data_IF_575725218342
#
_entry.id   IF_575725218342
#
_cell.length_a   1.000
_cell.length_b   1.000
_cell.length_c   1.000
_cell.angle_alpha   90.00
_cell.angle_beta   90.00
_cell.angle_gamma   90.00
#
_symmetry.space_group_name_H-M   'P 1'
#
loop_
_entity.id
_entity.type
_entity.pdbx_description
1 polymer ?
#
# COMPACT_ATOMS: atom_id res chain seq x y z
N UNK A 1 2.85 -32.13 -58.66
CA UNK A 1 3.91 -30.84 -59.61
C UNK A 1 3.87 -30.09 -58.94
N UNK A 2 5.15 -29.19 -58.07
CA UNK A 2 6.45 -29.55 -58.40
C UNK A 2 7.05 -29.27 -56.92
N UNK A 3 7.98 -30.13 -56.21
CA UNK A 3 9.16 -30.42 -56.80
C UNK A 3 10.26 -29.53 -56.45
N UNK A 4 11.23 -29.58 -54.85
CA UNK A 4 11.84 -29.23 -54.48
C UNK A 4 13.08 -28.77 -55.77
N UNK A 5 14.72 -28.46 -55.10
CA UNK A 5 15.10 -28.16 -53.95
C UNK A 5 16.29 -27.27 -53.64
N UNK A 6 17.13 -26.73 -52.44
CA UNK A 6 18.01 -27.50 -52.94
C UNK A 6 19.39 -26.34 -51.91
N UNK A 7 20.06 -27.10 -50.83
CA UNK A 7 21.53 -27.29 -50.66
C UNK A 7 22.50 -26.46 -50.29
N UNK A 8 23.79 -26.42 -49.28
CA UNK A 8 24.84 -27.44 -49.21
C UNK A 8 25.19 -26.97 -47.37
N UNK A 9 25.59 -27.28 -46.62
CA UNK A 9 26.73 -27.78 -46.19
C UNK A 9 27.80 -27.63 -45.38
N UNK A 10 28.21 -27.92 -44.43
CA UNK A 10 29.25 -27.96 -43.24
C UNK A 10 30.55 -28.10 -44.15
N UNK A 11 31.91 -27.77 -43.17
CA UNK A 11 32.11 -28.65 -42.30
C UNK A 11 33.19 -28.33 -41.04
N UNK A 12 33.56 -29.43 -40.59
CA UNK A 12 34.90 -29.92 -39.59
C UNK A 12 36.00 -29.12 -38.82
N UNK A 13 36.31 -29.37 -37.61
CA UNK A 13 36.68 -30.27 -36.62
C UNK A 13 38.27 -29.98 -36.48
N UNK A 14 38.24 -30.02 -35.41
CA UNK A 14 39.96 -30.47 -34.57
C UNK A 14 39.98 -30.06 -33.38
N UNK A 15 40.08 -30.30 -32.17
CA UNK A 15 41.31 -31.52 -31.49
C UNK A 15 42.67 -30.79 -31.59
N UNK A 16 43.13 -30.37 -30.46
CA UNK A 16 44.57 -30.66 -29.95
C UNK A 16 44.80 -30.88 -28.23
N UNK A 17 45.06 -32.00 -28.14
CA UNK A 17 45.74 -32.32 -26.98
C UNK A 17 46.45 -31.35 -26.40
N UNK A 18 47.09 -30.99 -25.16
CA UNK A 18 48.50 -31.29 -24.55
C UNK A 18 48.84 -31.36 -23.20
N UNK A 19 48.95 -32.33 -22.52
CA UNK A 19 49.82 -32.54 -21.52
C UNK A 19 49.80 -31.77 -20.30
N UNK A 20 49.03 -32.43 -18.95
CA UNK A 20 49.75 -33.05 -17.69
C UNK A 20 50.98 -32.78 -17.88
N UNK A 21 50.63 -31.52 -16.75
CA UNK A 21 52.12 -31.29 -15.15
C UNK A 21 51.82 -31.17 -13.92
N UNK A 22 51.59 -32.44 -13.00
CA UNK A 22 51.49 -31.95 -11.10
C UNK A 22 52.94 -32.63 -10.91
N UNK A 23 53.74 -32.22 -9.76
CA UNK A 23 53.31 -31.63 -8.80
C UNK A 23 54.37 -30.76 -8.08
N UNK A 24 53.85 -29.48 -6.89
CA UNK A 24 54.49 -29.87 -5.58
C UNK A 24 55.02 -28.78 -4.69
N UNK A 25 54.10 -28.30 -4.01
CA UNK A 25 54.67 -28.09 -2.43
C UNK A 25 53.98 -26.56 -1.78
N UNK A 26 53.84 -25.87 -0.74
CA UNK A 26 53.01 -26.55 0.40
C UNK A 26 52.29 -26.09 1.27
N UNK A 27 52.18 -26.95 2.34
CA UNK A 27 51.58 -26.51 3.45
C UNK A 27 51.55 -24.98 4.04
N UNK A 28 50.57 -24.04 4.25
CA UNK A 28 50.72 -23.21 5.20
C UNK A 28 49.11 -22.56 5.30
N UNK A 29 48.29 -22.98 6.64
CA UNK A 29 46.38 -22.54 6.99
C UNK A 29 47.25 -21.36 7.20
N UNK A 30 46.26 -20.01 7.05
CA UNK A 30 45.76 -19.07 7.51
C UNK A 30 44.70 -19.45 8.47
N UNK A 31 44.30 -19.40 9.50
CA UNK A 31 43.23 -19.45 10.03
C UNK A 31 42.68 -17.97 9.45
N UNK A 32 41.03 -18.32 9.16
CA UNK A 32 40.10 -17.23 9.31
C UNK A 32 39.37 -16.99 10.35
N UNK A 33 40.36 -16.39 11.13
CA UNK A 33 39.03 -15.46 12.05
C UNK A 33 37.99 -14.33 11.77
N UNK A 34 36.76 -15.38 12.21
CA UNK A 34 35.51 -14.39 12.07
C UNK A 34 35.82 -13.47 12.38
N UNK A 35 35.51 -11.85 11.55
CA UNK A 35 34.70 -11.09 11.16
C UNK A 35 33.45 -10.94 11.40
N UNK A 36 32.80 -11.63 11.96
CA UNK A 36 30.87 -11.43 12.38
C UNK A 36 31.54 -10.34 12.75
N UNK A 37 30.93 -8.97 11.45
CA UNK A 37 30.95 -7.74 11.43
C UNK A 37 28.99 -7.79 12.40
N UNK A 38 28.95 -7.80 13.44
CA UNK A 38 27.87 -7.92 14.48
C UNK A 38 27.82 -5.82 14.25
N UNK A 39 27.00 -5.79 13.38
CA UNK A 39 26.50 -4.61 13.09
C UNK A 39 25.81 -4.11 14.29
N UNK A 40 25.84 -3.72 15.61
CA UNK A 40 25.61 -3.15 16.90
C UNK A 40 24.27 -2.61 15.73
N UNK A 41 23.11 -3.44 16.55
CA UNK A 41 21.50 -1.97 16.24
C UNK A 41 22.17 -0.73 16.46
N UNK A 42 22.11 0.11 15.26
CA UNK A 42 22.13 1.36 15.31
C UNK A 42 21.01 2.05 16.52
N UNK A 43 21.47 2.12 17.68
CA UNK A 43 20.55 2.84 18.76
C UNK A 43 20.48 4.07 18.24
N UNK A 44 18.81 4.33 18.23
CA UNK A 44 18.43 5.58 17.65
C UNK A 44 18.74 6.94 18.31
N UNK A 45 18.96 7.63 17.73
CA UNK A 45 19.87 9.21 17.93
C UNK A 45 18.96 9.93 18.88
N UNK A 46 18.91 10.86 19.94
CA UNK A 46 18.14 11.42 19.98
C UNK A 46 17.27 13.08 19.63
N UNK A 47 17.88 13.08 18.55
CA UNK A 47 16.76 13.69 17.38
C UNK A 47 15.55 12.82 16.84
N UNK A 48 16.04 11.47 16.38
CA UNK A 48 15.22 10.18 16.04
C UNK A 48 13.69 10.15 16.98
N UNK A 49 14.27 9.74 18.19
CA UNK A 49 13.20 9.64 19.22
C UNK A 49 12.71 11.08 19.22
N UNK A 50 13.09 12.48 19.37
CA UNK A 50 12.48 13.61 19.14
C UNK A 50 11.14 13.86 18.38
N UNK A 51 11.52 13.21 17.13
CA UNK A 51 11.05 13.51 15.79
C UNK A 51 9.69 11.96 15.79
N UNK A 52 9.92 10.90 15.87
CA UNK A 52 9.38 10.20 16.71
C UNK A 52 8.02 10.18 17.39
N UNK A 53 8.77 11.33 18.30
CA UNK A 53 7.69 11.66 19.59
C UNK A 53 6.68 12.80 19.27
N UNK A 54 7.26 13.84 18.44
CA UNK A 54 6.55 14.65 17.62
C UNK A 54 5.34 13.99 16.38
N UNK A 55 5.68 12.85 15.83
CA UNK A 55 5.22 12.12 14.70
C UNK A 55 4.34 11.57 15.42
N UNK A 56 4.26 10.99 16.39
CA UNK A 56 3.71 10.08 17.69
C UNK A 56 1.88 11.07 18.10
N UNK A 57 2.21 12.53 18.24
CA UNK A 57 1.49 13.40 18.62
C UNK A 57 0.67 13.84 17.60
N UNK A 58 1.24 13.89 16.69
CA UNK A 58 0.18 13.96 15.00
C UNK A 58 -0.76 13.08 14.79
N UNK A 59 -0.31 11.52 14.91
CA UNK A 59 -0.78 10.62 14.73
C UNK A 59 -2.03 10.46 15.49
N UNK A 60 -1.77 10.85 16.67
CA UNK A 60 -2.63 10.39 17.62
C UNK A 60 -3.81 11.95 17.41
N UNK A 61 -3.33 12.90 16.94
CA UNK A 61 -4.89 14.19 16.24
C UNK A 61 -5.17 13.35 15.77
N UNK A 62 -4.95 13.03 14.47
CA UNK A 62 -5.30 12.01 13.14
C UNK A 62 -6.28 11.14 13.45
N UNK A 63 -5.37 9.94 14.15
CA UNK A 63 -6.53 8.74 14.88
C UNK A 63 -7.53 9.36 15.08
N UNK A 64 -7.98 10.02 16.27
CA UNK A 64 -8.75 10.67 17.32
C UNK A 64 -9.59 11.05 16.03
N UNK A 65 -9.19 12.54 15.32
CA UNK A 65 -10.26 12.41 13.64
C UNK A 65 -11.02 11.21 12.93
N UNK A 66 -10.08 10.43 13.19
CA UNK A 66 -10.69 9.61 11.79
C UNK A 66 -11.58 8.68 12.97
N UNK A 67 -11.43 8.14 14.33
CA UNK A 67 -12.30 7.79 15.09
C UNK A 67 -13.70 8.25 15.35
N UNK A 68 -13.48 9.29 15.42
CA UNK A 68 -14.76 10.49 15.66
C UNK A 68 -15.70 10.31 14.48
N UNK A 69 -14.90 10.29 13.25
CA UNK A 69 -15.40 9.95 12.08
C UNK A 69 -16.26 8.57 12.14
N UNK A 70 -15.53 7.49 12.67
CA UNK A 70 -16.24 6.23 12.10
C UNK A 70 -17.13 5.84 13.02
N UNK A 71 -17.07 6.25 14.23
CA UNK A 71 -18.74 6.25 15.33
C UNK A 71 -19.97 6.74 15.07
N UNK A 72 -19.53 7.62 13.59
CA UNK A 72 -20.67 7.99 12.69
C UNK A 72 -21.09 7.01 11.44
N UNK A 73 -20.41 6.04 11.43
CA UNK A 73 -20.71 4.84 10.58
C UNK A 73 -21.52 3.67 11.58
N UNK A 74 -21.09 3.66 12.56
CA UNK A 74 -22.12 3.23 13.64
C UNK A 74 -23.63 3.66 13.95
N UNK A 75 -24.08 4.69 13.50
CA UNK A 75 -24.83 5.34 13.73
C UNK A 75 -26.08 4.17 12.99
N UNK A 76 -27.61 4.02 13.39
CA UNK A 76 -28.63 3.75 12.55
C UNK A 76 -29.06 4.03 10.86
N UNK A 77 -29.13 5.25 11.51
CA UNK A 77 -28.99 6.06 9.71
C UNK A 77 -28.25 6.25 8.92
N UNK A 78 -26.81 5.90 9.37
CA UNK A 78 -25.62 5.55 8.14
C UNK A 78 -25.49 4.19 7.89
N UNK A 79 -26.27 3.26 8.57
CA UNK A 79 -26.17 2.12 8.47
C UNK A 79 -27.14 1.64 7.37
N UNK A 80 -28.33 2.42 6.87
CA UNK A 80 -29.19 2.22 6.09
C UNK A 80 -28.87 3.02 4.83
N UNK A 81 -27.48 3.62 4.80
CA UNK A 81 -27.52 4.29 3.25
C UNK A 81 -26.06 4.10 3.16
N UNK A 82 -25.36 3.43 2.00
CA UNK A 82 -24.42 2.96 1.15
C UNK A 82 -23.74 4.25 0.65
N UNK A 83 -24.33 4.92 0.51
CA UNK A 83 -24.07 6.19 -0.19
C UNK A 83 -23.35 7.44 0.71
N UNK A 84 -23.97 7.25 2.18
CA UNK A 84 -23.63 8.28 3.00
C UNK A 84 -22.25 7.56 4.14
N UNK A 85 -22.08 6.14 3.45
CA UNK A 85 -21.32 5.59 4.61
C UNK A 85 -19.72 5.86 3.35
N UNK A 86 -20.28 5.50 1.93
CA UNK A 86 -19.06 6.18 0.96
C UNK A 86 -18.50 7.45 0.96
N UNK A 87 -19.14 8.31 0.64
CA UNK A 87 -19.27 10.05 1.21
C UNK A 87 -17.98 9.70 2.42
N UNK A 88 -18.72 9.18 3.65
CA UNK A 88 -17.32 9.34 4.76
C UNK A 88 -16.60 8.52 4.97
N UNK A 89 -16.12 7.54 3.83
CA UNK A 89 -14.58 6.57 3.87
C UNK A 89 -14.28 7.28 2.88
N UNK A 90 -15.04 8.05 1.73
CA UNK A 90 -13.61 9.33 0.94
C UNK A 90 -12.93 10.17 1.89
N UNK A 91 -14.12 10.92 3.36
CA UNK A 91 -13.27 12.20 3.70
C UNK A 91 -12.40 11.49 4.85
N UNK A 92 -12.52 10.06 5.06
CA UNK A 92 -11.31 9.54 6.03
C UNK A 92 -9.99 9.15 5.32
N UNK A 93 -10.45 8.59 3.41
CA UNK A 93 -8.98 8.52 2.95
C UNK A 93 -8.53 9.75 2.42
N UNK A 94 -9.20 10.98 2.46
CA UNK A 94 -8.78 12.12 1.88
C UNK A 94 -7.99 12.80 3.41
N UNK A 95 -8.49 12.24 4.28
CA UNK A 95 -7.58 12.87 5.52
C UNK A 95 -6.21 12.23 5.70
N UNK A 96 -6.56 11.05 5.08
CA UNK A 96 -5.19 10.51 5.45
C UNK A 96 -4.21 10.38 3.86
N UNK A 97 -4.47 11.11 3.21
CA UNK A 97 -4.10 10.96 2.32
C UNK A 97 -3.39 12.56 2.35
N UNK A 98 -4.09 13.24 2.38
CA UNK A 98 -3.32 14.95 3.28
C UNK A 98 -2.40 14.44 4.20
N UNK A 99 -2.58 14.38 5.32
CA UNK A 99 -1.42 13.31 6.26
C UNK A 99 -0.24 13.34 5.92
N UNK A 100 -0.43 11.60 4.80
CA UNK A 100 0.89 11.57 4.21
C UNK A 100 1.55 12.32 3.21
N UNK A 101 1.10 12.86 2.59
CA UNK A 101 1.63 13.91 1.79
C UNK A 101 2.29 14.69 2.49
N UNK A 102 2.13 15.26 3.72
CA UNK A 102 2.55 15.88 4.57
C UNK A 102 4.10 15.17 5.77
N UNK A 103 4.10 13.80 5.65
CA UNK A 103 5.05 13.08 6.04
C UNK A 103 6.59 13.43 5.50
N UNK A 104 7.96 13.59 6.09
CA UNK A 104 8.84 13.73 5.81
C UNK A 104 9.29 12.20 5.82
N UNK A 105 9.17 11.74 4.05
CA UNK A 105 10.18 10.70 3.91
C UNK A 105 11.00 10.62 3.02
N UNK A 106 12.40 10.22 3.98
CA UNK A 106 14.05 10.69 3.71
C UNK A 106 13.98 9.63 2.18
N UNK A 107 14.34 10.12 0.82
CA UNK A 107 14.78 9.58 -0.05
C UNK A 107 13.26 9.32 -1.01
N UNK A 108 12.02 9.17 -0.94
CA UNK A 108 11.32 8.99 -1.87
C UNK A 108 11.06 10.20 -2.42
N UNK A 109 10.19 10.40 -3.16
CA UNK A 109 9.49 11.08 -4.10
C UNK A 109 8.07 11.52 -3.35
N UNK A 110 7.48 12.44 -3.26
CA UNK A 110 6.51 12.57 -2.40
C UNK A 110 5.25 11.96 -2.62
N UNK A 111 4.96 11.44 -2.10
CA UNK A 111 3.17 10.68 -1.88
C UNK A 111 2.37 11.68 -3.06
N UNK A 112 1.19 10.87 -3.42
CA UNK A 112 0.65 11.79 -4.07
C UNK A 112 -0.66 10.43 -4.16
N UNK A 113 -1.48 10.58 -4.41
CA UNK A 113 -2.60 9.84 -4.43
C UNK A 113 -3.47 9.55 -6.16
N UNK A 114 -3.05 10.38 -6.86
CA UNK A 114 -2.91 10.21 -8.41
C UNK A 114 -1.90 8.63 -9.02
N UNK A 115 -0.65 9.22 -8.18
CA UNK A 115 0.29 8.80 -8.72
C UNK A 115 0.46 7.25 -8.08
N UNK A 116 -0.22 6.67 -6.90
CA UNK A 116 -0.73 5.47 -6.28
C UNK A 116 -1.55 4.90 -7.13
N UNK A 117 -2.83 5.37 -7.40
CA UNK A 117 -3.90 4.79 -8.15
C UNK A 117 -3.66 4.74 -9.65
N UNK A 118 -3.08 5.63 -10.56
CA UNK A 118 -2.02 5.25 -11.59
C UNK A 118 -1.17 4.05 -11.56
N UNK A 119 -0.29 4.31 -11.21
CA UNK A 119 0.93 2.75 -10.46
C UNK A 119 -0.07 1.33 -9.78
N UNK A 120 -0.78 1.30 -9.45
CA UNK A 120 -1.43 0.25 -8.81
C UNK A 120 -2.74 -0.24 -9.63
N UNK A 121 -2.88 0.80 -10.90
CA UNK A 121 -4.91 0.59 -11.56
C UNK A 121 -5.29 -0.52 -11.49
N UNK A 122 -4.15 -2.18 -11.82
CA UNK A 122 -4.98 -3.48 -11.45
C UNK A 122 -5.67 -3.84 -10.48
N UNK A 123 -5.08 -2.78 -9.56
CA UNK A 123 -6.14 -3.60 -7.86
C UNK A 123 -6.42 -2.79 -7.84
N UNK A 124 -7.00 -1.96 -8.40
CA UNK A 124 -8.73 -1.40 -7.80
C UNK A 124 -9.49 -2.37 -8.93
N UNK A 125 -10.89 -2.36 -7.82
CA UNK A 125 -11.81 -2.66 -9.36
C UNK A 125 -12.97 -1.93 -9.57
N UNK A 126 -13.12 -0.45 -8.55
CA UNK A 126 -14.03 0.27 -9.75
C UNK A 126 -13.33 2.04 -9.19
N UNK A 127 -12.34 2.06 -8.49
CA UNK A 127 -11.53 3.44 -7.99
C UNK A 127 -10.81 3.26 -9.07
N UNK A 128 -10.61 5.01 -9.84
CA UNK A 128 -9.91 5.28 -11.24
C UNK A 128 -9.67 6.95 -10.96
N UNK A 129 -8.97 7.16 -11.98
CA UNK A 129 -8.41 8.66 -12.14
C UNK A 129 -9.75 9.38 -11.81
N UNK A 130 -10.92 9.33 -12.32
CA UNK A 130 -11.92 10.05 -12.51
C UNK A 130 -12.56 10.67 -11.68
N UNK A 131 -12.33 9.54 -10.22
CA UNK A 131 -12.83 10.43 -9.44
C UNK A 131 -12.13 10.95 -8.26
N UNK A 132 -10.68 11.54 -9.13
CA UNK A 132 -10.18 12.49 -8.13
C UNK A 132 -9.92 13.33 -8.83
N UNK A 133 -9.68 14.59 -8.20
CA UNK A 133 -9.81 16.14 -8.73
C UNK A 133 -8.86 16.96 -7.27
N UNK A 134 -7.79 17.39 -8.11
CA UNK A 134 -6.81 18.61 -7.63
C UNK A 134 -6.66 17.52 -5.59
N UNK A 135 -5.65 16.06 -6.64
CA UNK A 135 -5.22 15.13 -5.73
C UNK A 135 -5.95 14.96 -4.78
N UNK A 136 -7.38 14.83 -4.66
CA UNK A 136 -8.42 14.54 -3.71
C UNK A 136 -9.69 13.83 -4.25
N UNK A 137 -10.03 12.54 -3.52
CA UNK A 137 -11.23 12.02 -3.99
C UNK A 137 -12.38 12.81 -3.88
N UNK A 138 -13.38 12.93 -4.62
CA UNK A 138 -14.54 13.87 -4.87
C UNK A 138 -15.99 13.39 -4.81
N UNK A 139 -16.42 12.87 -3.88
CA UNK A 139 -17.58 12.23 -3.46
C UNK A 139 -19.03 12.49 -4.95
N UNK A 140 -19.28 13.53 -5.02
CA UNK A 140 -19.94 14.29 -6.38
C UNK A 140 -19.38 13.43 -7.74
N UNK A 141 -17.96 12.79 -7.42
CA UNK A 141 -17.70 12.03 -9.15
C UNK A 141 -18.31 10.46 -9.14
N UNK A 142 -18.23 10.11 -7.60
CA UNK A 142 -18.73 8.57 -7.31
C UNK A 142 -20.57 8.77 -7.49
N UNK A 143 -21.09 9.91 -6.81
CA UNK A 143 -22.52 9.93 -6.57
C UNK A 143 -23.39 9.58 -7.99
N UNK A 144 -22.36 10.98 -8.87
CA UNK A 144 -22.83 10.73 -10.66
C UNK A 144 -22.33 9.18 -11.23
N UNK A 145 -21.62 8.59 -10.80
CA UNK A 145 -21.66 7.56 -11.17
C UNK A 145 -22.33 6.83 -10.97
N UNK A 146 -22.63 6.55 -9.91
CA UNK A 146 -22.92 5.28 -9.02
C UNK A 146 -24.45 5.28 -7.81
N UNK A 147 -24.88 6.38 -7.97
CA UNK A 147 -26.10 7.01 -6.83
C UNK A 147 -27.18 7.39 -8.00
N UNK A 148 -28.43 6.46 -7.70
CA UNK A 148 -29.49 6.67 -8.35
C UNK A 148 -30.79 7.46 -7.36
N UNK A 149 -31.26 8.00 -7.28
CA UNK A 149 -32.54 8.15 -6.55
C UNK A 149 -32.01 7.79 -5.06
N UNK A 150 -30.97 8.33 -4.70
CA UNK A 150 -31.04 8.05 -2.92
C UNK A 150 -30.41 6.62 -2.74
N UNK A 151 -30.28 5.78 -3.48
CA UNK A 151 -29.80 4.50 -3.08
C UNK A 151 -28.83 3.83 -4.33
N UNK A 152 -27.73 3.02 -4.07
CA UNK A 152 -26.70 2.52 -5.10
C UNK A 152 -27.18 1.87 -6.59
N UNK A 153 -27.13 2.53 -7.64
CA UNK A 153 -27.41 2.03 -8.70
C UNK A 153 -26.98 0.63 -9.11
N UNK A 154 -25.80 -0.27 -8.29
CA UNK A 154 -25.76 -1.80 -8.24
C UNK A 154 -25.38 -1.88 -7.14
N UNK A 155 -26.18 -3.14 -6.48
CA UNK A 155 -25.44 -3.70 -4.86
C UNK A 155 -23.97 -4.37 -5.02
N UNK A 156 -23.44 -4.71 -6.05
CA UNK A 156 -22.14 -4.75 -6.07
C UNK A 156 -21.04 -3.46 -5.59
N UNK A 157 -21.56 -2.03 -6.12
CA UNK A 157 -20.92 -0.74 -6.43
C UNK A 157 -20.41 -0.71 -4.76
N UNK A 158 -21.12 -0.33 -3.88
CA UNK A 158 -20.84 0.01 -2.38
C UNK A 158 -19.42 -0.88 -2.08
N UNK A 159 -19.46 -2.51 -1.80
CA UNK A 159 -18.50 -3.31 -1.23
C UNK A 159 -17.25 -3.16 -2.12
N UNK A 160 -17.57 -3.11 -3.64
CA UNK A 160 -16.28 -2.74 -4.82
C UNK A 160 -15.35 -1.27 -4.44
N UNK A 161 -16.19 -0.42 -3.93
CA UNK A 161 -15.86 1.06 -3.87
C UNK A 161 -14.89 0.85 -2.03
N UNK A 162 -15.37 0.37 -1.97
CA UNK A 162 -15.50 0.07 -0.18
C UNK A 162 -13.95 -0.37 0.06
N UNK A 163 -13.92 -1.58 -0.64
CA UNK A 163 -12.75 -2.13 -0.50
C UNK A 163 -11.48 -1.20 -1.28
N UNK A 164 -12.04 -0.87 -2.31
CA UNK A 164 -11.15 0.17 -2.70
C UNK A 164 -10.18 1.07 -2.40
N UNK A 165 -11.11 1.40 -1.67
CA UNK A 165 -10.54 2.66 -0.70
C UNK A 165 -10.30 2.38 1.16
N UNK A 166 -10.44 1.56 1.68
CA UNK A 166 -9.35 0.18 2.25
C UNK A 166 -8.48 0.17 2.24
N UNK A 167 -8.01 -0.21 0.89
CA UNK A 167 -6.77 -0.10 0.67
C UNK A 167 -5.74 1.00 0.32
N UNK A 168 -6.79 1.69 -0.18
CA UNK A 168 -5.99 3.32 -0.14
C UNK A 168 -5.52 3.76 1.11
N UNK A 169 -6.42 3.47 2.13
CA UNK A 169 -6.47 4.01 3.81
C UNK A 169 -5.17 3.26 4.05
N UNK A 170 -5.30 1.87 3.73
CA UNK A 170 -4.04 0.70 4.35
C UNK A 170 -2.77 1.30 3.75
N UNK A 171 -2.39 1.81 2.73
CA UNK A 171 -1.37 2.11 1.85
C UNK A 171 -0.78 3.31 2.48
N UNK A 172 -1.95 4.40 3.01
CA UNK A 172 -1.27 5.21 3.63
C UNK A 172 -0.93 5.09 5.20
N UNK A 173 -2.04 4.43 5.86
CA UNK A 173 -1.60 4.21 7.56
C UNK A 173 -0.27 3.21 7.53
N UNK A 174 -0.04 2.78 6.37
CA UNK A 174 1.56 1.72 6.33
C UNK A 174 2.50 2.63 5.98
N UNK A 175 2.10 3.88 5.50
CA UNK A 175 3.19 5.16 5.09
C UNK A 175 3.30 5.60 6.15
N UNK A 176 2.45 6.13 7.21
CA UNK A 176 2.47 6.71 8.58
C UNK A 176 3.77 5.94 8.98
N UNK A 177 3.48 4.41 9.28
CA UNK A 177 4.20 3.67 9.84
C UNK A 177 5.57 3.53 9.90
N UNK A 178 5.78 4.27 8.13
CA UNK A 178 7.09 3.71 7.65
C UNK A 178 7.87 4.77 7.72
N UNK A 179 7.32 6.38 8.50
CA UNK A 179 7.66 7.53 8.67
C UNK A 179 8.47 7.48 10.01
N UNK A 180 7.94 6.60 11.31
CA UNK A 180 8.86 6.65 12.48
C UNK A 180 9.93 5.78 12.39
N UNK A 181 11.26 6.24 12.98
CA UNK A 181 12.58 6.01 12.53
C UNK A 181 12.57 4.44 13.85
N UNK A 182 12.17 4.54 15.15
CA UNK A 182 12.66 3.43 15.93
C UNK A 182 11.92 2.28 15.61
N UNK A 183 12.07 0.89 15.70
CA UNK A 183 11.59 -0.30 15.65
C UNK A 183 10.32 -0.41 16.63
N UNK A 184 10.58 0.51 18.09
CA UNK A 184 9.47 0.19 18.75
C UNK A 184 7.74 1.29 18.29
N UNK A 185 8.30 2.44 18.62
CA UNK A 185 7.38 3.04 17.52
C UNK A 185 6.60 2.77 16.37
N UNK A 186 7.47 1.96 15.23
CA UNK A 186 6.74 1.58 14.43
C UNK A 186 5.75 0.27 14.61
N UNK A 187 6.04 -0.70 15.43
CA UNK A 187 5.33 -1.51 16.03
C UNK A 187 4.34 -1.61 16.92
N UNK A 188 4.31 -0.47 17.44
CA UNK A 188 3.15 0.38 18.29
C UNK A 188 2.20 0.65 17.58
N UNK A 189 2.48 1.45 16.41
CA UNK A 189 1.48 2.28 15.42
C UNK A 189 1.11 1.79 14.36
N UNK A 190 1.81 0.38 14.03
CA UNK A 190 1.23 -0.59 13.15
C UNK A 190 0.37 -1.34 13.97
N UNK A 191 0.08 -2.10 15.12
CA UNK A 191 -1.07 -2.58 15.75
C UNK A 191 -1.81 -1.36 15.60
N UNK A 192 -2.30 -0.17 16.30
CA UNK A 192 -2.93 1.04 16.38
C UNK A 192 -4.01 1.07 15.14
N UNK A 193 -3.01 1.27 14.16
CA UNK A 193 -3.71 1.91 12.71
C UNK A 193 -4.23 0.27 12.35
N UNK A 194 -4.00 -1.09 12.78
CA UNK A 194 -4.31 -2.30 12.46
C UNK A 194 -5.66 -2.46 13.06
N UNK A 195 -5.59 -2.26 14.35
CA UNK A 195 -7.23 -1.58 15.13
C UNK A 195 -8.34 -1.10 14.45
N UNK A 196 -7.59 -0.08 14.19
CA UNK A 196 -8.79 1.13 13.56
C UNK A 196 -9.26 0.50 12.34
N UNK A 197 -8.47 -0.26 10.79
CA UNK A 197 -8.53 -0.34 9.84
C UNK A 197 -9.73 -1.55 10.02
N UNK A 198 -9.32 -3.03 10.72
CA UNK A 198 -10.29 -3.49 11.14
C UNK A 198 -11.39 -3.49 12.13
N UNK A 199 -11.65 -2.48 12.60
CA UNK A 199 -12.77 -1.70 13.14
C UNK A 199 -13.19 -1.23 11.81
N UNK A 200 -12.83 -0.14 11.03
CA UNK A 200 -13.63 0.48 10.02
C UNK A 200 -14.35 -0.75 8.77
N UNK A 201 -13.18 -1.55 8.49
CA UNK A 201 -14.13 -2.71 7.92
C UNK A 201 -15.08 -3.48 7.99
N UNK A 202 -15.09 -3.67 9.61
CA UNK A 202 -16.45 -4.34 10.43
C UNK A 202 -17.27 -3.83 10.41
N UNK A 203 -17.24 -2.11 10.24
CA UNK A 203 -18.57 -1.48 10.15
C UNK A 203 -19.06 -0.96 9.42
N UNK A 204 -18.30 -1.39 8.07
CA UNK A 204 -18.69 -1.46 6.69
C UNK A 204 -19.23 -2.31 6.29
N UNK A 205 -19.01 -4.23 6.81
CA UNK A 205 -19.85 -5.18 6.41
C UNK A 205 -21.20 -4.74 7.08
N UNK A 206 -21.73 -3.92 8.38
CA UNK A 206 -22.91 -3.97 8.75
C UNK A 206 -23.68 -3.32 7.95
N UNK A 207 -23.41 -2.78 7.14
CA UNK A 207 -24.27 -1.49 6.05
C UNK A 207 -24.78 -2.56 5.31
N UNK A 208 -26.06 -2.78 5.04
CA UNK A 208 -26.96 -3.50 3.98
C UNK A 208 -26.79 -2.49 3.09
N UNK A 209 -27.36 -2.98 1.80
CA UNK A 209 -27.40 -2.80 0.25
C UNK A 209 -28.70 -2.65 0.49
N UNK A 210 -28.95 -1.40 -0.06
CA UNK A 210 -30.17 -1.01 0.04
C UNK A 210 -31.30 -1.88 -1.07
N UNK A 211 -32.17 -2.15 -0.99
CA UNK A 211 -32.74 -3.44 -2.26
C UNK A 211 -33.31 -2.20 -3.02
N UNK A 212 -32.98 -2.64 -4.39
CA UNK A 212 -33.77 -1.38 -5.09
C UNK A 212 -35.27 -1.49 -5.56
N UNK A 213 -35.54 -0.29 -5.03
CA UNK A 213 -37.12 -0.08 -5.45
C UNK A 213 -37.71 0.19 -3.83
N UNK A 214 -37.05 1.01 -2.78
CA UNK A 214 -37.54 1.61 -1.56
C UNK A 214 -38.37 2.46 -2.05
#
# INVERSE_FOLDING_TARGET
>A
MEETPSVASRPSASQTSAMEQVPRIPSEAPSVVLQAHMALPETPTSAEEEEDTALEYESMVLLSHLEQSAIRLSDPMMQASPALALEYLVNVTNRLVEFTERLPMPGRQKFSLEALIVRDRQNYERLGFDYIHNGRLVFAAFEKLHVSQGGMRHSSTFPQLSKDLLRVTNICLNLCVKAFHTPTHRQQWRTVYSGFLVNLARSLQKIAPLPPGS
#
